data_IF_846580360735
#
_entry.id   IF_846580360735
#
_cell.length_a   1.000
_cell.length_b   1.000
_cell.length_c   1.000
_cell.angle_alpha   90.00
_cell.angle_beta   90.00
_cell.angle_gamma   90.00
#
_symmetry.space_group_name_H-M   'P 1'
#
loop_
_entity.id
_entity.type
_entity.pdbx_description
1 polymer ?
#
# COMPACT_ATOMS: atom_id res chain seq x y z
N UNK A 1 36.06 -21.45 -58.30
CA UNK A 1 35.05 -22.24 -57.23
C UNK A 1 35.22 -21.04 -55.86
N UNK A 2 33.89 -20.65 -55.99
CA UNK A 2 34.44 -19.57 -55.25
C UNK A 2 33.58 -20.18 -53.63
N UNK A 3 34.53 -19.95 -52.52
CA UNK A 3 34.40 -20.54 -50.92
C UNK A 3 32.90 -19.51 -50.73
N UNK A 4 31.61 -19.67 -50.39
CA UNK A 4 30.84 -19.17 -49.72
C UNK A 4 30.61 -19.74 -48.42
N UNK A 5 30.80 -19.11 -47.34
CA UNK A 5 30.49 -19.93 -46.05
C UNK A 5 31.70 -19.02 -44.80
N UNK A 6 30.99 -18.00 -43.93
CA UNK A 6 31.61 -17.51 -42.86
C UNK A 6 31.16 -16.27 -42.09
N UNK A 7 29.89 -15.75 -42.24
CA UNK A 7 29.19 -14.57 -42.36
C UNK A 7 28.00 -15.38 -41.64
N UNK A 8 27.33 -16.52 -40.73
CA UNK A 8 26.39 -16.75 -40.69
C UNK A 8 26.32 -17.14 -38.78
N UNK A 9 27.39 -17.46 -38.76
CA UNK A 9 27.68 -17.67 -37.09
C UNK A 9 27.43 -16.77 -35.76
N UNK A 10 28.09 -15.43 -36.23
CA UNK A 10 28.47 -14.19 -34.94
C UNK A 10 26.80 -13.79 -34.74
N UNK A 11 25.81 -13.42 -36.18
CA UNK A 11 24.62 -13.23 -35.37
C UNK A 11 23.69 -13.82 -34.39
N UNK A 12 24.22 -15.07 -33.80
CA UNK A 12 23.31 -16.29 -33.40
C UNK A 12 24.00 -15.86 -31.68
N UNK A 13 24.53 -14.97 -31.37
CA UNK A 13 25.39 -15.48 -29.87
C UNK A 13 25.52 -14.17 -29.06
N UNK A 14 24.19 -12.73 -29.93
CA UNK A 14 24.28 -11.73 -29.17
C UNK A 14 23.05 -11.33 -28.88
N UNK A 15 22.08 -12.38 -28.39
CA UNK A 15 20.73 -12.41 -27.95
C UNK A 15 20.30 -12.70 -26.15
N UNK A 16 21.46 -13.58 -26.10
CA UNK A 16 21.21 -14.08 -24.73
C UNK A 16 21.93 -12.96 -23.60
N UNK A 17 22.11 -11.65 -23.94
CA UNK A 17 21.71 -10.60 -23.21
C UNK A 17 20.76 -10.08 -22.51
N UNK A 18 19.68 -10.45 -21.98
CA UNK A 18 18.47 -9.64 -21.58
C UNK A 18 19.63 -9.26 -20.07
N UNK A 19 19.60 -8.40 -20.01
CA UNK A 19 19.77 -7.59 -18.80
C UNK A 19 19.15 -8.03 -17.64
N UNK A 20 19.09 -9.14 -17.03
CA UNK A 20 18.87 -9.31 -15.72
C UNK A 20 18.71 -8.01 -15.18
N UNK A 21 17.87 -7.05 -14.85
CA UNK A 21 18.10 -5.63 -14.44
C UNK A 21 17.56 -6.22 -12.81
N UNK A 22 18.17 -6.32 -12.26
CA UNK A 22 18.58 -6.14 -10.53
C UNK A 22 17.27 -7.27 -10.09
N UNK A 23 17.73 -8.22 -9.93
CA UNK A 23 17.14 -9.02 -8.53
C UNK A 23 18.54 -9.51 -7.72
N UNK A 24 18.88 -7.99 -7.20
CA UNK A 24 19.78 -8.41 -6.23
C UNK A 24 18.65 -8.59 -5.03
N UNK A 25 19.12 -10.04 -4.81
CA UNK A 25 18.64 -11.05 -3.44
C UNK A 25 19.39 -10.13 -2.96
N UNK A 26 19.36 -9.43 -2.05
CA UNK A 26 20.02 -8.71 -0.44
C UNK A 26 21.10 -10.48 -0.17
N UNK A 27 22.23 -10.73 -0.23
CA UNK A 27 22.42 -11.41 0.15
C UNK A 27 23.06 -11.48 1.44
N UNK A 28 22.11 -12.64 2.83
CA UNK A 28 22.83 -12.28 3.91
C UNK A 28 21.47 -11.05 4.91
N UNK A 29 20.16 -11.14 4.02
CA UNK A 29 19.09 -10.64 4.78
C UNK A 29 17.81 -12.06 4.65
N UNK A 30 17.53 -12.24 5.58
CA UNK A 30 16.45 -13.17 5.81
C UNK A 30 14.60 -12.36 5.71
N UNK A 31 14.23 -12.29 4.23
CA UNK A 31 12.88 -11.55 4.43
C UNK A 31 12.06 -12.10 5.60
N UNK A 32 11.84 -13.69 5.49
CA UNK A 32 10.61 -13.79 6.48
C UNK A 32 10.82 -13.53 8.27
N UNK A 33 12.39 -13.28 8.65
CA UNK A 33 12.55 -13.37 9.83
C UNK A 33 12.52 -11.37 10.41
N UNK A 34 12.87 -10.76 8.95
CA UNK A 34 12.34 -9.39 8.75
C UNK A 34 10.78 -9.27 9.13
N UNK A 35 9.59 -10.08 8.30
CA UNK A 35 8.01 -9.80 8.32
C UNK A 35 8.26 -10.24 10.03
N UNK A 36 8.29 -11.20 10.59
CA UNK A 36 8.19 -11.86 11.96
C UNK A 36 8.44 -10.40 12.82
N UNK A 37 9.58 -9.94 12.62
CA UNK A 37 10.09 -8.67 13.29
C UNK A 37 9.12 -7.57 13.51
N UNK A 38 8.48 -7.53 12.04
CA UNK A 38 7.37 -6.12 11.83
C UNK A 38 6.27 -6.43 12.29
N UNK A 39 5.88 -7.61 12.53
CA UNK A 39 4.45 -8.36 13.09
C UNK A 39 4.51 -8.31 14.37
N UNK A 40 5.82 -8.15 14.67
CA UNK A 40 6.16 -8.43 16.42
C UNK A 40 5.90 -7.41 17.23
N UNK A 41 6.23 -6.06 16.42
CA UNK A 41 6.82 -4.79 16.96
C UNK A 41 5.56 -4.15 16.79
N UNK A 42 4.92 -4.64 15.27
CA UNK A 42 3.31 -3.60 15.64
C UNK A 42 2.26 -4.51 16.87
N UNK A 43 2.62 -5.49 16.69
CA UNK A 43 1.55 -6.14 17.48
C UNK A 43 1.63 -5.63 19.30
N UNK A 44 3.23 -5.20 19.59
CA UNK A 44 3.73 -4.87 20.72
C UNK A 44 3.32 -3.29 20.71
N UNK A 45 3.33 -2.33 19.30
CA UNK A 45 2.43 -1.16 19.61
C UNK A 45 1.22 -1.35 19.96
N UNK A 46 0.36 -2.08 19.50
CA UNK A 46 -1.28 -2.26 19.63
C UNK A 46 -1.48 -2.57 21.46
N UNK A 47 -0.34 -3.79 21.73
CA UNK A 47 -0.99 -3.49 23.03
C UNK A 47 -0.82 -2.57 23.69
N UNK A 48 0.05 -1.50 23.47
CA UNK A 48 0.71 0.15 24.10
C UNK A 48 -0.59 1.03 23.81
N UNK A 49 -1.14 1.27 22.34
CA UNK A 49 -1.91 1.32 21.76
C UNK A 49 -3.37 1.15 21.65
N UNK A 50 -3.93 1.43 22.62
CA UNK A 50 -5.19 0.93 22.49
C UNK A 50 -6.52 1.56 21.61
N UNK A 51 -6.25 2.73 21.75
CA UNK A 51 -7.27 3.69 20.74
C UNK A 51 -6.00 4.88 19.75
N UNK A 52 -6.33 4.97 18.94
CA UNK A 52 -5.79 5.87 18.18
C UNK A 52 -6.69 7.08 17.54
N UNK A 53 -6.14 8.10 17.32
CA UNK A 53 -7.04 9.21 16.55
C UNK A 53 -6.69 9.78 16.08
N UNK A 54 -6.75 10.22 14.54
CA UNK A 54 -5.43 10.92 13.69
C UNK A 54 -6.85 11.86 12.55
N UNK A 55 -5.92 13.00 12.41
CA UNK A 55 -6.80 13.51 11.43
C UNK A 55 -6.22 12.96 9.84
N UNK A 56 -7.08 13.42 9.14
CA UNK A 56 -6.89 12.99 7.77
C UNK A 56 -7.81 13.51 6.63
N UNK A 57 -7.18 13.53 5.43
CA UNK A 57 -7.54 14.08 3.92
C UNK A 57 -7.58 13.22 3.04
N UNK A 58 -9.40 13.14 2.66
CA UNK A 58 -9.52 12.10 2.01
C UNK A 58 -9.77 12.98 0.54
N UNK A 59 -9.04 12.84 -0.87
CA UNK A 59 -9.57 12.90 -1.56
C UNK A 59 -9.98 12.23 -2.66
N UNK A 60 -11.33 13.09 -3.73
CA UNK A 60 -12.05 12.20 -4.35
C UNK A 60 -11.36 13.29 -6.20
N UNK A 61 -11.03 12.07 -6.84
CA UNK A 61 -10.88 12.45 -8.44
C UNK A 61 -10.62 11.85 -9.18
N UNK A 62 -10.17 11.95 -10.64
CA UNK A 62 -10.10 10.94 -11.34
C UNK A 62 -8.88 11.16 -12.00
N UNK A 63 -8.20 10.36 -12.50
CA UNK A 63 -7.12 10.33 -13.17
C UNK A 63 -7.03 10.95 -14.84
N UNK A 64 -6.48 11.44 -15.05
CA UNK A 64 -6.85 11.80 -16.81
C UNK A 64 -5.77 10.35 -17.46
N UNK A 65 -6.16 10.84 -18.96
CA UNK A 65 -5.73 10.08 -19.56
C UNK A 65 -4.20 9.83 -19.54
N UNK A 66 -3.31 10.65 -18.80
CA UNK A 66 -1.54 10.66 -18.89
C UNK A 66 -1.33 10.22 -17.34
N UNK A 67 -2.33 9.43 -16.30
CA UNK A 67 -2.49 8.87 -15.19
C UNK A 67 -2.27 10.40 -13.79
N UNK A 68 -2.15 11.55 -14.61
CA UNK A 68 -2.22 12.89 -13.22
C UNK A 68 -3.95 12.99 -12.78
N UNK A 69 -3.59 12.76 -11.18
CA UNK A 69 -5.16 13.01 -10.42
C UNK A 69 -5.16 14.42 -10.63
N UNK A 70 -6.63 14.28 -11.17
CA UNK A 70 -7.97 15.32 -10.93
C UNK A 70 -9.07 15.41 -9.78
N UNK A 71 -8.15 16.16 -8.81
CA UNK A 71 -9.44 16.21 -7.55
C UNK A 71 -10.59 17.04 -8.03
N UNK A 72 -11.42 16.19 -7.67
CA UNK A 72 -13.00 16.85 -8.09
C UNK A 72 -13.76 17.26 -6.27
N UNK A 73 -13.31 16.58 -5.27
CA UNK A 73 -14.04 17.06 -4.16
C UNK A 73 -12.62 16.31 -3.15
N UNK A 74 -13.21 17.02 -1.94
CA UNK A 74 -12.22 16.59 -0.96
C UNK A 74 -12.90 16.52 0.42
N UNK A 75 -12.23 15.38 1.15
CA UNK A 75 -12.62 15.61 3.12
C UNK A 75 -11.82 15.93 3.83
N UNK A 76 -11.72 16.80 4.86
CA UNK A 76 -11.36 16.66 5.93
C UNK A 76 -12.01 16.11 6.87
N UNK A 77 -11.43 14.60 7.90
CA UNK A 77 -12.27 13.85 8.70
C UNK A 77 -11.02 13.26 9.79
N UNK A 78 -11.98 12.84 10.74
CA UNK A 78 -11.21 12.49 11.92
C UNK A 78 -11.23 10.63 11.82
N UNK A 79 -10.36 10.29 12.20
CA UNK A 79 -10.50 8.93 12.33
C UNK A 79 -10.51 8.48 13.73
N UNK A 80 -11.21 7.54 14.27
CA UNK A 80 -10.90 6.85 15.31
C UNK A 80 -10.37 5.79 15.55
N UNK A 81 -9.59 5.02 15.79
CA UNK A 81 -9.54 3.52 15.96
C UNK A 81 -9.33 2.84 17.30
N UNK A 82 -9.87 1.93 16.89
CA UNK A 82 -9.81 1.32 18.64
C UNK A 82 -9.63 -0.53 18.26
N UNK A 83 -8.54 -0.80 18.82
CA UNK A 83 -8.13 -1.93 18.48
C UNK A 83 -8.59 -2.47 19.96
N UNK A 84 -8.90 -3.82 19.68
CA UNK A 84 -9.67 -5.23 20.24
C UNK A 84 -8.96 -5.94 20.21
N UNK A 85 -8.92 -7.10 20.51
CA UNK A 85 -7.88 -8.46 20.97
C UNK A 85 -8.64 -9.17 19.72
N UNK A 86 -9.05 -9.30 19.09
CA UNK A 86 -9.81 -9.98 17.84
C UNK A 86 -10.29 -8.78 16.54
N UNK A 87 -10.45 -7.45 17.32
CA UNK A 87 -11.01 -7.19 15.95
C UNK A 87 -10.72 -5.59 16.24
N UNK A 88 -10.76 -4.25 14.94
CA UNK A 88 -10.69 -3.23 15.25
C UNK A 88 -11.42 -2.73 14.80
N UNK A 89 -12.23 -1.48 16.15
CA UNK A 89 -13.18 -0.65 15.62
C UNK A 89 -12.57 0.23 15.04
N UNK A 90 -13.66 0.78 14.22
CA UNK A 90 -13.64 1.87 13.44
C UNK A 90 -14.62 2.96 13.37
N UNK A 91 -14.70 4.39 13.46
CA UNK A 91 -15.25 5.72 13.49
C UNK A 91 -14.79 6.93 12.59
N UNK A 92 -15.13 7.31 12.09
CA UNK A 92 -15.28 8.61 10.73
C UNK A 92 -16.07 9.97 11.35
N UNK A 93 -15.13 11.02 11.60
CA UNK A 93 -15.93 12.10 11.92
C UNK A 93 -15.49 13.43 10.35
N UNK A 94 -16.64 13.22 10.17
CA UNK A 94 -16.05 14.43 8.74
C UNK A 94 -16.49 15.63 9.36
N UNK A 95 -15.37 16.42 9.21
CA UNK A 95 -15.09 17.82 9.76
C UNK A 95 -15.49 19.07 8.93
N UNK A 96 -14.87 18.68 7.61
CA UNK A 96 -14.18 19.74 6.56
C UNK A 96 -15.31 18.83 5.28
N UNK A 97 -16.06 19.77 4.08
CA UNK A 97 -16.16 19.08 2.78
C UNK A 97 -15.85 20.52 1.91
N UNK A 98 -14.96 19.57 0.81
CA UNK A 98 -14.87 21.14 -0.32
C UNK A 98 -15.36 20.05 -1.67
N UNK A 99 -15.99 21.05 -2.25
CA UNK A 99 -16.33 20.81 -3.99
C UNK A 99 -16.03 21.87 -4.78
N UNK A 100 -14.71 21.71 -5.71
CA UNK A 100 -13.80 21.95 -6.67
C UNK A 100 -13.01 22.98 -5.22
N UNK A 101 -12.35 22.68 -4.85
CA UNK A 101 -11.71 23.77 -3.66
C UNK A 101 -12.65 24.44 -2.58
N UNK A 102 -14.39 25.08 -3.00
CA UNK A 102 -14.80 25.58 -2.56
C UNK A 102 -15.35 24.77 -0.89
N UNK A 103 -15.10 25.44 0.20
CA UNK A 103 -15.83 24.89 1.02
C UNK A 103 -17.47 25.06 1.15
N UNK A 104 -17.98 23.72 1.76
CA UNK A 104 -19.08 23.48 1.47
C UNK A 104 -20.23 23.55 3.61
N UNK A 105 -21.41 23.94 3.08
CA UNK A 105 -22.13 24.04 4.31
C UNK A 105 -22.14 22.70 5.26
N UNK A 106 -22.21 22.69 6.22
CA UNK A 106 -22.72 21.21 7.40
C UNK A 106 -23.61 20.38 7.05
N UNK A 107 -24.55 20.72 6.44
CA UNK A 107 -25.77 20.10 5.40
C UNK A 107 -25.32 19.36 4.26
N UNK A 108 -24.83 20.06 3.41
CA UNK A 108 -24.16 19.61 2.24
C UNK A 108 -22.91 18.43 2.64
N UNK A 109 -21.93 18.50 3.43
CA UNK A 109 -21.06 17.91 4.45
C UNK A 109 -21.67 16.38 4.82
N UNK A 110 -22.76 16.34 5.70
CA UNK A 110 -23.52 15.48 6.26
C UNK A 110 -24.44 14.35 5.27
N UNK A 111 -24.88 15.31 4.16
CA UNK A 111 -25.30 14.25 3.10
C UNK A 111 -24.57 13.75 2.44
N UNK A 112 -23.40 14.50 2.14
CA UNK A 112 -21.83 13.61 1.46
C UNK A 112 -21.32 12.49 2.20
N UNK A 113 -21.41 12.71 3.78
CA UNK A 113 -20.51 11.81 4.30
C UNK A 113 -21.57 10.65 4.55
N UNK A 114 -23.22 10.80 4.88
CA UNK A 114 -24.35 9.81 4.82
C UNK A 114 -23.88 8.98 3.66
N UNK A 115 -24.10 9.70 2.40
CA UNK A 115 -24.09 8.78 1.18
C UNK A 115 -23.35 8.00 0.68
N UNK A 116 -21.65 8.52 1.40
CA UNK A 116 -20.59 7.49 1.30
C UNK A 116 -20.60 6.46 2.35
N UNK A 117 -20.74 6.81 3.32
CA UNK A 117 -21.01 5.54 4.48
C UNK A 117 -22.16 4.50 3.79
N UNK A 118 -23.00 4.87 3.19
CA UNK A 118 -24.29 3.88 2.85
C UNK A 118 -23.84 3.19 1.68
N UNK A 119 -22.98 3.95 1.15
CA UNK A 119 -21.88 3.21 -0.16
C UNK A 119 -21.53 2.24 -0.13
N UNK A 120 -20.37 2.53 1.08
CA UNK A 120 -19.35 1.68 1.68
C UNK A 120 -20.12 0.59 2.34
N UNK A 121 -20.96 0.69 3.12
CA UNK A 121 -21.71 -0.39 3.63
C UNK A 121 -22.53 -1.01 2.95
N UNK A 122 -23.02 -0.80 1.67
CA UNK A 122 -23.76 -1.44 0.54
C UNK A 122 -22.66 -2.61 -0.47
N UNK A 123 -21.59 -1.38 -0.19
CA UNK A 123 -20.18 -2.87 -0.90
C UNK A 123 -19.86 -3.69 0.05
N UNK A 124 -20.00 -3.69 1.16
CA UNK A 124 -19.61 -4.31 2.46
C UNK A 124 -18.03 -4.34 2.59
N UNK A 125 -17.82 -3.22 1.83
CA UNK A 125 -16.17 -2.26 1.66
C UNK A 125 -15.40 -2.81 2.99
N UNK A 126 -14.52 -3.66 3.40
CA UNK A 126 -13.75 -3.60 4.90
C UNK A 126 -13.25 -2.34 4.96
N UNK A 127 -13.22 -1.75 6.38
CA UNK A 127 -12.78 -0.69 6.57
C UNK A 127 -11.01 -0.39 6.31
N UNK A 128 -10.49 0.50 5.59
CA UNK A 128 -8.91 0.47 5.29
C UNK A 128 -8.25 0.43 6.79
N UNK A 129 -8.92 0.34 8.05
CA UNK A 129 -8.14 0.11 8.99
C UNK A 129 -7.69 -1.90 9.15
N UNK A 130 -8.55 -2.47 8.24
CA UNK A 130 -8.42 -4.02 8.37
C UNK A 130 -6.86 -4.10 7.89
N UNK A 131 -6.00 -4.30 8.75
CA UNK A 131 -4.71 -4.05 8.98
C UNK A 131 -3.76 -3.40 7.73
N UNK A 132 -3.33 -2.37 7.06
CA UNK A 132 -2.28 -2.26 5.71
C UNK A 132 -1.53 -3.67 6.04
N UNK A 133 -1.02 -4.17 6.93
CA UNK A 133 -0.53 -5.38 7.13
C UNK A 133 -0.82 -6.51 7.25
N UNK A 134 -1.94 -6.45 6.63
CA UNK A 134 -2.97 -7.90 6.21
C UNK A 134 -2.44 -8.71 5.83
N UNK A 135 -1.22 -8.46 4.29
CA UNK A 135 -0.57 -9.44 3.83
C UNK A 135 0.46 -10.13 4.56
N UNK A 136 1.21 -9.13 5.71
CA UNK A 136 2.14 -9.84 6.51
C UNK A 136 1.73 -10.92 7.50
N UNK A 137 0.34 -10.89 8.04
CA UNK A 137 -0.14 -11.97 9.07
C UNK A 137 0.04 -12.90 8.46
N UNK A 138 0.65 -14.32 9.42
CA UNK A 138 0.52 -15.18 9.17
C UNK A 138 -1.07 -16.22 8.51
N UNK A 139 -2.08 -15.65 9.16
CA UNK A 139 -3.27 -15.97 8.78
C UNK A 139 -3.50 -15.86 7.22
N UNK A 140 -3.54 -14.68 6.70
CA UNK A 140 -3.27 -14.29 5.55
C UNK A 140 -2.41 -13.76 4.59
N UNK A 141 -1.42 -14.44 4.94
CA UNK A 141 0.00 -14.41 3.99
C UNK A 141 0.07 -15.58 3.13
N UNK A 142 -0.88 -16.54 2.91
CA UNK A 142 -0.73 -17.52 1.89
C UNK A 142 -1.39 -17.19 0.98
N UNK A 143 -2.48 -15.73 0.71
CA UNK A 143 -3.09 -15.13 -0.14
C UNK A 143 -2.43 -14.15 -0.60
N UNK A 144 -1.14 -13.92 -0.54
CA UNK A 144 -0.20 -12.47 -0.93
C UNK A 144 0.89 -13.14 -1.55
N UNK A 145 1.68 -12.85 -2.53
CA UNK A 145 3.04 -12.62 -2.80
C UNK A 145 3.06 -11.74 -2.67
N UNK A 146 4.70 -11.63 -1.43
CA UNK A 146 5.49 -10.81 -0.93
C UNK A 146 6.87 -10.80 -1.51
N UNK A 147 7.53 -9.90 -2.03
CA UNK A 147 8.70 -9.87 -2.53
C UNK A 147 9.58 -8.80 -1.40
N UNK A 148 10.60 -8.98 -1.19
CA UNK A 148 11.43 -7.91 -0.38
C UNK A 148 12.34 -7.19 -1.47
N UNK A 149 12.49 -6.06 -1.79
CA UNK A 149 13.28 -5.33 -2.68
C UNK A 149 14.58 -4.94 -2.16
N UNK A 150 14.45 -5.13 -0.94
CA UNK A 150 15.72 -4.35 -0.30
C UNK A 150 15.35 -2.98 0.43
N UNK A 151 16.49 -2.39 0.87
CA UNK A 151 16.64 -1.08 1.63
C UNK A 151 16.81 0.13 0.41
N UNK A 152 15.19 0.72 0.21
CA UNK A 152 15.44 2.06 -0.49
C UNK A 152 16.89 2.95 -0.75
N UNK A 153 17.17 3.48 -1.80
CA UNK A 153 18.16 4.19 -1.90
C UNK A 153 17.90 5.48 -1.29
N UNK A 154 16.68 5.84 -1.80
CA UNK A 154 16.59 7.66 -0.76
C UNK A 154 15.88 7.16 0.18
N UNK A 155 15.85 8.23 0.59
CA UNK A 155 14.72 8.36 2.10
C UNK A 155 13.54 8.64 2.06
N UNK A 156 12.16 7.91 2.63
CA UNK A 156 11.46 8.40 2.47
C UNK A 156 10.56 8.89 3.87
N UNK A 157 9.87 10.15 3.78
CA UNK A 157 9.42 10.81 4.85
C UNK A 157 10.71 10.83 6.01
N UNK A 158 12.25 11.06 5.32
CA UNK A 158 13.68 11.23 6.07
C UNK A 158 14.35 10.12 6.89
N UNK A 159 13.03 8.93 6.25
CA UNK A 159 13.46 7.75 6.84
C UNK A 159 14.57 6.47 5.91
N UNK A 160 15.08 5.88 6.16
CA UNK A 160 15.64 4.63 5.93
C UNK A 160 14.67 3.65 5.34
N UNK A 161 14.10 3.16 4.74
CA UNK A 161 13.19 2.19 4.73
C UNK A 161 13.56 0.72 3.93
N UNK A 162 13.41 -0.39 4.60
CA UNK A 162 12.97 -1.61 3.90
C UNK A 162 11.62 -1.75 3.23
N UNK A 163 12.22 -1.99 2.00
CA UNK A 163 10.92 -2.18 0.08
C UNK A 163 10.21 -3.85 0.66
N UNK A 164 8.91 -3.94 0.54
CA UNK A 164 8.18 -5.10 0.03
C UNK A 164 7.17 -4.61 -0.78
N UNK A 165 7.59 -5.26 -1.83
CA UNK A 165 6.38 -5.12 -2.97
C UNK A 165 5.22 -6.25 -2.83
N UNK A 166 3.96 -6.11 -2.26
CA UNK A 166 2.64 -7.02 -2.63
C UNK A 166 1.76 -7.20 -3.28
N UNK A 167 1.42 -8.39 -4.31
CA UNK A 167 0.50 -8.84 -4.87
C UNK A 167 -0.64 -9.55 -4.08
N UNK A 168 -1.69 -9.49 -4.71
CA UNK A 168 -2.72 -10.32 -4.18
C UNK A 168 -2.57 -11.47 -4.92
N UNK A 169 -2.95 -12.53 -4.59
CA UNK A 169 -3.43 -13.91 -5.61
C UNK A 169 -4.82 -13.93 -5.72
N UNK A 170 -5.74 -13.27 -4.99
CA UNK A 170 -6.89 -13.31 -5.14
C UNK A 170 -7.73 -12.07 -5.63
N UNK A 171 -8.62 -12.11 -6.44
CA UNK A 171 -9.09 -11.05 -7.60
C UNK A 171 -10.27 -10.61 -6.60
N UNK A 172 -10.39 -9.89 -5.11
CA UNK A 172 -11.22 -9.48 -4.44
C UNK A 172 -10.60 -8.03 -4.22
N UNK A 173 -11.99 -7.03 -3.79
CA UNK A 173 -11.78 -5.64 -3.58
C UNK A 173 -11.22 -5.73 -1.59
N UNK A 174 -11.58 -6.95 -1.16
CA UNK A 174 -10.96 -6.89 0.03
C UNK A 174 -9.60 -6.86 0.01
N UNK A 175 -8.62 -7.41 -0.84
CA UNK A 175 -7.60 -7.86 -0.61
C UNK A 175 -6.61 -6.15 -1.63
N UNK A 176 -5.15 -6.08 -1.01
CA UNK A 176 -4.22 -5.15 -1.15
C UNK A 176 -3.27 -5.37 -1.92
N UNK A 177 -3.25 -4.65 -3.45
CA UNK A 177 -1.69 -4.63 -4.01
C UNK A 177 -0.59 -3.16 -3.41
N UNK A 178 0.44 -3.70 -3.18
CA UNK A 178 1.20 -2.19 -3.26
C UNK A 178 2.42 -2.48 -2.42
N UNK A 179 3.05 -1.44 -2.62
CA UNK A 179 4.58 -0.86 -1.58
C UNK A 179 4.67 -0.73 -0.76
N UNK A 180 5.27 -1.40 0.53
CA UNK A 180 5.37 -1.13 2.00
C UNK A 180 6.72 -1.23 2.09
N UNK A 181 6.73 0.41 2.89
CA UNK A 181 8.25 1.16 3.56
C UNK A 181 8.18 0.58 5.19
N UNK A 182 8.71 0.21 5.42
CA UNK A 182 9.03 0.25 6.92
C UNK A 182 10.47 0.19 7.18
N UNK A 183 10.85 1.30 8.36
CA UNK A 183 11.70 1.97 8.93
C UNK A 183 12.87 1.02 9.04
N UNK A 184 13.97 1.14 8.91
CA UNK A 184 15.12 0.14 8.44
C UNK A 184 15.79 0.01 10.11
N UNK A 185 15.61 0.97 10.96
CA UNK A 185 16.10 0.45 12.45
C UNK A 185 14.95 -0.14 13.30
N UNK A 186 13.40 0.80 13.29
CA UNK A 186 12.40 0.52 14.32
C UNK A 186 11.37 -0.68 13.63
N UNK A 187 11.45 -1.03 12.39
CA UNK A 187 10.54 -1.66 11.49
C UNK A 187 8.95 -1.21 11.31
N UNK A 188 8.99 -0.19 11.95
CA UNK A 188 7.75 1.00 12.24
C UNK A 188 7.05 0.80 10.51
N UNK A 189 5.84 0.67 9.96
CA UNK A 189 5.37 0.93 8.54
C UNK A 189 5.01 2.60 8.45
N UNK A 190 6.20 3.45 8.02
CA UNK A 190 6.28 4.61 7.56
C UNK A 190 5.62 4.91 6.08
N UNK A 191 5.26 4.89 5.17
CA UNK A 191 4.28 4.67 4.26
C UNK A 191 3.96 3.59 3.43
N UNK A 192 2.71 3.32 2.93
CA UNK A 192 2.01 2.53 2.10
C UNK A 192 1.22 2.95 0.61
N UNK A 193 1.95 2.82 -0.25
CA UNK A 193 1.31 2.73 -1.77
C UNK A 193 0.24 1.86 -2.41
N UNK A 194 -0.91 1.65 -1.98
CA UNK A 194 -1.59 0.71 -2.43
C UNK A 194 -2.68 1.29 -3.10
N UNK A 195 -3.46 -0.23 -3.80
CA UNK A 195 -4.27 -0.25 -4.66
C UNK A 195 -5.40 -1.17 -3.91
N UNK A 196 -6.53 -1.08 -3.83
CA UNK A 196 -7.63 -2.49 -3.86
C UNK A 196 -7.99 -3.50 -5.38
N UNK A 197 -7.58 -4.39 -4.59
CA UNK A 197 -8.10 -5.50 -6.40
C UNK A 197 -9.81 -4.73 -6.80
#
# INVERSE_FOLDING_TARGET
MKAVSGWLIIAMLLMLAIPAAAQQHAVGIDPEALIEQIVNIEKKQREQIKDVTFDTELLIGENDNKMIFQEKSRFFKKVYLKFLDDTTWFHEEYLEYYDKNELQSAEKRDEKATERIEKRRKRKENFISRPMLLPFYPESREYYDIIYEGVTEDKIDDHVCHQFSVHSKIEEESYINGDFFFEAETFHLVRVDFTLV
#
